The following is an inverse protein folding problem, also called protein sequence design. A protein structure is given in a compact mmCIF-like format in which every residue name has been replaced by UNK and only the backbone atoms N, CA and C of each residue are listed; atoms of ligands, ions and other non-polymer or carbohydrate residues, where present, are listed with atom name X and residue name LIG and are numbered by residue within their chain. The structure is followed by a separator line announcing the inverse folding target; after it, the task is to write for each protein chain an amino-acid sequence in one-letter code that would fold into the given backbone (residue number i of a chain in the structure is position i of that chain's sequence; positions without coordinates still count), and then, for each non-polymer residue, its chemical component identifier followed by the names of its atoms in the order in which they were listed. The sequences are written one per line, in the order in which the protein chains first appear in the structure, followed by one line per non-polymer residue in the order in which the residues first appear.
data_IF_861334982577
#
_entry.id   IF_861334982577
#
_cell.length_a   1.000
_cell.length_b   1.000
_cell.length_c   1.000
_cell.angle_alpha   90.00
_cell.angle_beta   90.00
_cell.angle_gamma   90.00
#
_symmetry.space_group_name_H-M   'P 1'
#
loop_
_entity.id
_entity.type
_entity.pdbx_description
1 polymer ?
#
# COMPACT_ATOMS: atom_id res chain seq x y z
N UNK A 1 14.83 9.53 29.88
CA UNK A 1 13.65 9.72 29.75
C UNK A 1 12.97 10.53 27.93
N UNK A 2 13.98 11.02 27.39
CA UNK A 2 14.60 11.28 25.96
C UNK A 2 14.19 10.14 25.13
N UNK A 3 14.62 8.81 25.39
CA UNK A 3 15.01 7.72 24.88
C UNK A 3 13.30 7.25 24.15
N UNK A 4 12.44 6.86 24.74
CA UNK A 4 11.32 6.73 24.54
C UNK A 4 10.22 7.45 23.70
N UNK A 5 10.56 8.49 23.77
CA UNK A 5 10.14 9.56 22.93
C UNK A 5 10.51 9.56 21.29
N UNK A 6 11.41 9.29 21.39
CA UNK A 6 12.22 8.95 19.53
C UNK A 6 12.12 7.73 19.31
N UNK A 7 12.01 6.81 20.11
CA UNK A 7 11.41 5.60 19.64
C UNK A 7 9.90 5.54 18.69
N UNK A 8 9.21 6.22 19.33
CA UNK A 8 7.83 6.64 19.45
C UNK A 8 7.99 6.97 17.38
N UNK A 9 8.38 8.14 17.63
CA UNK A 9 8.66 8.94 16.30
C UNK A 9 9.10 7.84 14.99
N UNK A 10 10.26 7.21 14.98
CA UNK A 10 10.53 6.45 14.00
C UNK A 10 9.68 5.19 14.00
N UNK A 11 8.93 4.85 14.83
CA UNK A 11 7.76 3.94 14.75
C UNK A 11 6.69 4.82 13.67
N UNK A 12 6.43 5.40 13.69
CA UNK A 12 5.35 6.18 12.94
C UNK A 12 6.12 6.56 11.81
N UNK A 13 7.56 6.92 11.84
CA UNK A 13 7.89 7.04 10.33
C UNK A 13 7.87 6.23 9.58
N UNK A 14 7.93 4.99 10.02
CA UNK A 14 8.77 3.79 9.33
C UNK A 14 7.50 3.54 8.61
N UNK A 15 6.16 3.19 9.96
CA UNK A 15 4.79 2.66 9.51
C UNK A 15 4.09 3.23 7.98
N UNK A 16 4.61 4.83 8.20
CA UNK A 16 3.95 5.91 6.67
C UNK A 16 4.51 5.58 6.13
N UNK A 17 6.09 5.35 5.64
CA UNK A 17 7.08 5.01 4.60
C UNK A 17 6.33 4.05 3.81
N UNK A 18 6.20 2.54 4.94
CA UNK A 18 5.65 1.19 4.65
C UNK A 18 4.38 1.37 3.72
N UNK A 19 3.41 2.20 4.63
CA UNK A 19 2.11 2.56 3.64
C UNK A 19 2.21 2.83 2.15
N UNK A 20 2.67 4.26 2.41
CA UNK A 20 3.17 4.77 0.78
C UNK A 20 4.19 4.26 0.18
N UNK A 21 4.75 3.61 0.42
CA UNK A 21 5.48 2.23 -0.67
C UNK A 21 4.54 1.25 -0.85
N UNK A 22 3.68 0.68 -0.42
CA UNK A 22 2.74 -0.51 -0.67
C UNK A 22 1.49 -0.12 -1.55
N UNK A 23 0.88 1.76 -0.82
CA UNK A 23 0.13 1.66 -1.81
C UNK A 23 0.35 2.26 -3.12
N UNK A 24 1.71 3.10 -3.14
CA UNK A 24 2.40 3.07 -4.76
C UNK A 24 2.42 2.01 -5.47
N UNK A 25 3.47 0.84 -5.04
CA UNK A 25 2.86 -0.53 -5.79
C UNK A 25 2.46 -1.26 -5.80
N UNK A 26 0.81 -0.94 -5.66
CA UNK A 26 -0.70 -1.08 -5.85
C UNK A 26 -1.30 -0.57 -6.93
N UNK A 27 -0.54 0.78 -6.90
CA UNK A 27 -1.37 2.08 -7.72
C UNK A 27 -0.44 2.13 -8.80
N UNK A 28 0.43 2.19 -8.78
CA UNK A 28 1.54 2.70 -10.16
C UNK A 28 1.64 1.54 -11.34
N UNK A 29 1.67 0.62 -11.04
CA UNK A 29 1.61 -0.42 -12.40
C UNK A 29 0.71 -0.82 -13.17
N UNK A 30 -1.56 -0.77 -12.20
CA UNK A 30 -1.99 -0.41 -13.12
C UNK A 30 -2.43 0.44 -14.08
N UNK A 31 -1.86 1.55 -13.37
CA UNK A 31 -2.18 2.91 -13.65
C UNK A 31 -1.24 3.24 -15.31
N UNK A 32 -0.12 2.31 -15.23
CA UNK A 32 1.10 2.67 -16.24
C UNK A 32 0.36 2.20 -17.18
N UNK A 33 -0.24 0.56 -17.20
CA UNK A 33 -0.32 -0.40 -17.70
C UNK A 33 -1.81 0.02 -18.44
N UNK A 34 -2.40 0.60 -17.58
CA UNK A 34 -3.89 1.44 -18.14
C UNK A 34 -3.95 2.58 -18.71
N UNK A 35 -2.89 3.43 -18.58
CA UNK A 35 -2.41 4.49 -19.44
C UNK A 35 -2.34 4.62 -20.77
N UNK A 36 -1.29 3.21 -21.08
CA UNK A 36 -1.00 2.71 -22.18
C UNK A 36 -1.83 2.01 -22.77
N UNK A 37 -2.55 1.15 -22.32
CA UNK A 37 -3.61 0.59 -23.10
C UNK A 37 -5.28 1.05 -23.28
N UNK A 38 -5.57 2.20 -22.38
CA UNK A 38 -6.69 3.15 -22.35
C UNK A 38 -6.42 4.14 -22.95
N UNK A 39 -5.79 4.68 -22.92
CA UNK A 39 -5.43 6.36 -23.39
C UNK A 39 -6.54 6.84 -24.55
N UNK A 40 -7.02 6.12 -24.98
CA UNK A 40 -7.87 6.16 -26.24
C UNK A 40 -9.81 6.16 -25.81
N UNK A 41 -9.70 5.63 -24.52
CA UNK A 41 -11.07 5.23 -24.05
C UNK A 41 -10.78 5.51 -22.25
N UNK A 42 -11.13 7.11 -22.00
CA UNK A 42 -10.92 8.02 -21.00
C UNK A 42 -12.39 7.33 -20.20
N UNK A 43 -12.96 6.99 -20.43
CA UNK A 43 -14.00 6.47 -19.39
C UNK A 43 -13.83 5.23 -19.19
N UNK A 44 -13.57 4.33 -19.30
CA UNK A 44 -12.77 3.13 -19.22
C UNK A 44 -11.44 3.12 -18.25
N UNK A 45 -10.77 4.01 -18.80
CA UNK A 45 -9.76 4.48 -17.79
C UNK A 45 -10.23 4.91 -16.65
N UNK A 46 -11.21 5.81 -16.66
CA UNK A 46 -11.51 6.08 -15.68
C UNK A 46 -12.47 5.44 -14.26
N UNK A 47 -12.88 4.35 -15.16
CA UNK A 47 -13.35 2.97 -14.13
C UNK A 47 -12.38 2.49 -14.03
N UNK A 48 -10.78 2.26 -14.45
CA UNK A 48 -9.81 1.24 -14.18
C UNK A 48 -9.47 2.04 -12.73
N UNK A 49 -9.67 3.89 -12.79
CA UNK A 49 -8.37 3.97 -11.63
C UNK A 49 -9.49 3.77 -10.29
N UNK A 50 -11.55 4.08 -10.53
CA UNK A 50 -11.77 3.99 -9.55
C UNK A 50 -11.91 2.64 -8.99
N UNK A 51 -11.57 0.98 -9.83
CA UNK A 51 -11.55 0.04 -9.27
C UNK A 51 -10.26 -0.53 -8.33
N UNK A 52 -9.61 0.50 -9.08
CA UNK A 52 -7.69 0.45 -8.06
C UNK A 52 -7.72 1.29 -6.95
N UNK A 53 -8.43 2.34 -7.20
CA UNK A 53 -8.84 3.58 -5.57
C UNK A 53 -9.60 2.61 -4.61
N UNK A 54 -10.74 1.92 -5.06
CA UNK A 54 -11.60 1.12 -3.74
C UNK A 54 -10.71 -0.02 -3.89
N UNK A 55 -10.05 -0.77 -4.50
CA UNK A 55 -9.19 -2.01 -3.97
C UNK A 55 -7.97 -1.70 -3.26
N UNK A 56 -7.53 -0.68 -3.34
CA UNK A 56 -6.09 -0.21 -2.58
C UNK A 56 -7.04 0.57 -1.31
N UNK A 57 -7.87 0.94 -1.49
CA UNK A 57 -8.47 1.44 -0.13
C UNK A 57 -8.83 0.64 0.98
N UNK A 58 -9.36 -0.43 0.38
CA UNK A 58 -9.40 -1.81 0.72
C UNK A 58 -8.09 -2.72 1.86
N UNK A 59 -7.23 -2.85 0.97
CA UNK A 59 -5.89 -3.10 1.31
C UNK A 59 -5.64 -1.93 2.36
N UNK A 60 -5.75 -0.62 2.72
CA UNK A 60 -5.30 0.02 3.35
C UNK A 60 -5.80 -0.16 4.85
N UNK A 61 -7.19 -0.06 4.91
CA UNK A 61 -8.17 -0.92 5.72
C UNK A 61 -7.91 -1.72 6.05
N UNK A 62 -6.95 -2.82 5.88
CA UNK A 62 -6.85 -4.20 6.44
C UNK A 62 -5.38 -4.21 6.45
N UNK A 63 -4.69 -3.21 6.79
CA UNK A 63 -3.43 -3.29 6.75
C UNK A 63 -2.45 -3.93 6.04
N UNK A 64 -2.80 -4.44 4.75
CA UNK A 64 -2.09 -5.32 3.82
C UNK A 64 -1.24 -4.43 3.01
N UNK A 65 -1.53 -3.16 2.68
CA UNK A 65 -0.73 -2.14 2.52
C UNK A 65 0.37 -1.88 2.94
N UNK A 66 0.43 -2.08 4.01
CA UNK A 66 1.90 -1.84 5.14
C UNK A 66 2.57 -2.99 5.12
N UNK A 67 2.05 -4.11 5.16
CA UNK A 67 2.66 -4.99 4.71
C UNK A 67 3.36 -5.43 3.12
N UNK A 68 2.89 -5.20 2.35
CA UNK A 68 3.35 -5.23 1.23
C UNK A 68 4.52 -4.13 0.69
N UNK A 69 4.41 -2.85 1.59
CA UNK A 69 5.09 -2.37 1.60
C UNK A 69 6.82 -2.23 2.62
N UNK A 70 6.42 -2.98 3.40
CA UNK A 70 7.36 -3.52 4.49
C UNK A 70 8.22 -5.01 3.87
N UNK A 71 8.14 -5.54 2.86
CA UNK A 71 8.10 -7.13 1.84
C UNK A 71 9.37 -5.77 0.93
N UNK A 72 8.54 -4.86 0.63
CA UNK A 72 9.53 -4.57 -0.31
C UNK A 72 10.26 -3.71 0.18
N UNK A 73 10.82 -3.10 1.50
CA UNK A 73 11.87 -2.28 2.05
C UNK A 73 12.51 -3.21 2.35
N UNK A 74 12.60 -4.86 2.07
CA UNK A 74 13.21 -5.86 2.81
C UNK A 74 13.09 -6.17 4.10
N UNK A 75 11.74 -5.51 5.04
CA UNK A 75 11.43 -6.43 6.38
C UNK A 75 10.38 -7.41 5.92
N UNK A 76 10.43 -8.57 7.39
CA UNK A 76 9.90 -9.32 7.03
C UNK A 76 8.59 -9.42 7.22
N UNK A 77 7.85 -9.81 6.37
CA UNK A 77 6.53 -10.00 6.11
C UNK A 77 6.20 -10.39 7.42
N UNK A 78 5.28 -9.96 8.55
CA UNK A 78 4.30 -9.91 9.35
C UNK A 78 3.31 -11.17 9.02
N UNK A 79 3.22 -12.59 8.91
CA UNK A 79 2.52 -13.23 8.61
C UNK A 79 0.68 -12.83 8.87
N UNK A 80 0.06 -13.19 8.43
CA UNK A 80 -1.88 -12.74 9.27
C UNK A 80 -1.62 -13.93 10.19
N UNK A 81 -1.91 -13.61 11.50
CA UNK A 81 -1.95 -14.48 12.35
C UNK A 81 -3.14 -15.09 12.16
N UNK A 82 -2.89 -16.16 11.62
CA UNK A 82 -3.78 -17.90 11.88
C UNK A 82 -4.70 -17.48 12.94
N UNK A 83 -6.06 -17.43 12.96
CA UNK A 83 -7.16 -17.69 13.90
C UNK A 83 -6.94 -19.00 14.55
N UNK A 84 -6.10 -18.85 15.73
CA UNK A 84 -6.21 -20.55 16.15
C UNK A 84 -7.61 -21.15 16.06
N UNK A 85 -7.67 -22.29 15.55
CA UNK A 85 -8.49 -23.28 15.34
C UNK A 85 -8.37 -24.35 16.37
#
# INVERSE_FOLDING_TARGET
MTQSWTADTTLVESAMIELYTGVAALMVPPIVVGAMLLRRQLKVFGFLVALVAVGTGYLVTTGAAQDIGRTILGGAAVPAKAPAR
#
